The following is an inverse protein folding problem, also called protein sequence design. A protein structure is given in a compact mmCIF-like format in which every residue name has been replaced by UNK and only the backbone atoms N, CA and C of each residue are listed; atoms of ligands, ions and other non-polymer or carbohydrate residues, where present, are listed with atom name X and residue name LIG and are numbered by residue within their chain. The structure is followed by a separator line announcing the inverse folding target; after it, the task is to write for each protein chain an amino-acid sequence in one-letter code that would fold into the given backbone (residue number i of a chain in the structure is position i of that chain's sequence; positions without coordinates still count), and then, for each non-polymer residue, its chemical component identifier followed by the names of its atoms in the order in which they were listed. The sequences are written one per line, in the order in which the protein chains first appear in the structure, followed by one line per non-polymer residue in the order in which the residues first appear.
data_IF_523223905140
#
_entry.id   IF_523223905140
#
_cell.length_a   1.000
_cell.length_b   1.000
_cell.length_c   1.000
_cell.angle_alpha   90.00
_cell.angle_beta   90.00
_cell.angle_gamma   90.00
#
_symmetry.space_group_name_H-M   'P 1'
#
loop_
_entity.id
_entity.type
_entity.pdbx_description
1 polymer ?
#
# COMPACT_ATOMS: atom_id res chain seq x y z
N UNK A 1 -0.13 -21.87 13.56
CA UNK A 1 0.31 -20.31 13.69
C UNK A 1 1.19 -20.45 12.75
N UNK A 2 1.55 -20.03 12.10
CA UNK A 2 2.48 -19.39 11.14
C UNK A 2 3.45 -18.37 11.83
N UNK A 3 4.43 -18.27 12.31
CA UNK A 3 5.40 -17.41 13.22
C UNK A 3 5.63 -16.20 12.51
N UNK A 4 5.42 -14.59 11.84
CA UNK A 4 6.48 -13.74 11.24
C UNK A 4 7.49 -13.65 11.73
N UNK A 5 8.57 -13.82 10.30
CA UNK A 5 9.81 -12.80 10.45
C UNK A 5 9.82 -11.94 11.31
N UNK A 6 10.97 -11.76 12.02
CA UNK A 6 11.12 -10.41 12.55
C UNK A 6 11.56 -9.37 12.22
N UNK A 7 12.25 -9.50 10.92
CA UNK A 7 13.19 -8.83 9.48
C UNK A 7 12.92 -8.29 8.39
N UNK A 8 11.68 -9.35 7.93
CA UNK A 8 11.02 -9.27 6.98
C UNK A 8 9.92 -9.27 6.78
N UNK A 9 9.26 -9.60 7.99
CA UNK A 9 8.00 -10.56 7.85
C UNK A 9 7.49 -11.54 7.00
N UNK A 10 6.25 -11.25 6.45
CA UNK A 10 5.63 -12.17 5.56
C UNK A 10 6.63 -12.54 3.99
N UNK A 11 7.72 -12.02 3.67
CA UNK A 11 8.23 -12.34 3.00
C UNK A 11 9.44 -13.81 3.13
N UNK A 12 9.84 -13.51 3.98
CA UNK A 12 9.98 -15.00 4.37
C UNK A 12 8.99 -16.23 3.76
N UNK A 13 8.12 -15.87 4.19
CA UNK A 13 7.05 -17.06 3.89
C UNK A 13 6.40 -18.05 2.74
N UNK A 14 7.71 -17.53 1.33
CA UNK A 14 7.65 -18.45 0.61
C UNK A 14 8.23 -19.43 0.60
N UNK A 15 9.66 -19.10 1.38
CA UNK A 15 10.34 -20.20 1.26
C UNK A 15 10.18 -21.33 2.66
N UNK A 16 8.81 -21.43 3.19
CA UNK A 16 8.49 -22.85 3.67
C UNK A 16 7.22 -23.02 3.18
N UNK A 17 6.42 -24.60 3.61
CA UNK A 17 5.48 -24.81 2.73
C UNK A 17 4.12 -24.26 4.06
N UNK A 18 4.14 -24.17 5.11
CA UNK A 18 3.31 -23.92 5.99
C UNK A 18 2.82 -22.14 5.43
N UNK A 19 4.17 -21.47 5.32
CA UNK A 19 3.91 -20.01 4.92
C UNK A 19 3.46 -19.52 3.69
N UNK A 20 3.93 -20.35 2.49
CA UNK A 20 3.60 -20.46 1.31
C UNK A 20 1.73 -20.56 1.16
N UNK A 21 1.69 -21.62 1.97
CA UNK A 21 0.42 -22.33 1.91
C UNK A 21 -1.03 -21.46 2.85
N UNK A 22 -0.06 -20.32 3.41
CA UNK A 22 -1.01 -19.55 4.83
C UNK A 22 -0.98 -17.89 3.35
N UNK A 23 -0.24 -17.75 2.83
CA UNK A 23 0.06 -16.68 1.76
C UNK A 23 -0.88 -17.14 0.65
N UNK A 24 -1.17 -18.13 -0.05
CA UNK A 24 -1.80 -18.79 -1.06
C UNK A 24 -2.93 -18.74 -0.76
N UNK A 25 -3.73 -18.83 0.86
CA UNK A 25 -4.80 -18.76 1.21
C UNK A 25 -5.16 -17.20 1.52
N UNK A 26 -4.30 -16.66 1.87
CA UNK A 26 -4.76 -15.00 1.98
C UNK A 26 -5.61 -14.52 0.59
N UNK A 27 -4.05 -14.33 -0.14
CA UNK A 27 -4.17 -13.63 -1.50
C UNK A 27 -5.75 -14.31 -2.07
N UNK A 28 -6.18 -15.61 -2.00
CA UNK A 28 -6.58 -16.21 -2.87
C UNK A 28 -8.33 -15.49 -2.07
N UNK A 29 -8.21 -15.34 -0.27
CA UNK A 29 -9.79 -15.61 -0.34
C UNK A 29 -10.00 -13.19 -0.85
N UNK A 30 -9.04 -12.84 -0.68
CA UNK A 30 -8.45 -11.49 -1.44
C UNK A 30 -8.90 -11.39 -2.77
N UNK A 31 -8.95 -11.90 -3.38
CA UNK A 31 -8.78 -12.38 -5.44
C UNK A 31 -10.69 -13.21 -5.45
N UNK A 32 -10.82 -13.92 -4.92
CA UNK A 32 -12.44 -14.32 -4.80
C UNK A 32 -13.09 -13.51 -4.59
N UNK A 33 -12.73 -12.87 -3.38
CA UNK A 33 -14.05 -11.15 -3.16
C UNK A 33 -14.02 -10.36 -4.60
N UNK A 34 -12.69 -10.09 -5.02
CA UNK A 34 -12.76 -9.24 -6.27
C UNK A 34 -13.65 -10.10 -7.60
N UNK A 35 -13.33 -11.32 -7.50
CA UNK A 35 -14.21 -12.18 -8.53
C UNK A 35 -15.24 -12.08 -8.92
N UNK A 36 -16.24 -12.33 -7.28
CA UNK A 36 -17.72 -12.26 -6.99
C UNK A 36 -18.32 -11.31 -7.17
N UNK A 37 -17.40 -10.10 -7.61
CA UNK A 37 -18.44 -8.71 -7.86
C UNK A 37 -17.90 -8.34 -9.09
N UNK A 38 -17.17 -9.01 -9.73
CA UNK A 38 -16.38 -8.77 -11.10
C UNK A 38 -15.86 -6.92 -10.99
N UNK A 39 -14.55 -6.97 -10.33
CA UNK A 39 -14.03 -5.63 -9.76
C UNK A 39 -12.67 -5.98 -10.18
N UNK A 40 -11.44 -4.83 -10.64
CA UNK A 40 -10.41 -5.06 -10.62
C UNK A 40 -9.86 -5.08 -9.48
N UNK A 41 -8.68 -5.69 -9.22
CA UNK A 41 -8.27 -6.08 -7.86
C UNK A 41 -6.35 -5.66 -8.25
N UNK A 42 -6.10 -5.02 -7.34
CA UNK A 42 -4.51 -4.78 -6.97
C UNK A 42 -4.04 -5.37 -5.71
N UNK A 43 -3.28 -6.68 -6.01
CA UNK A 43 -2.65 -7.11 -5.28
C UNK A 43 -1.10 -6.72 -4.83
N UNK A 44 -0.45 -7.26 -3.74
CA UNK A 44 1.02 -6.66 -4.12
C UNK A 44 2.06 -7.79 -3.56
N UNK A 45 3.21 -8.07 -4.09
CA UNK A 45 3.89 -8.83 -3.69
C UNK A 45 4.11 -8.90 -1.91
N UNK A 46 4.28 -9.87 -1.54
CA UNK A 46 4.74 -9.68 -0.10
C UNK A 46 5.99 -9.07 0.57
N UNK A 47 6.32 -8.07 0.38
CA UNK A 47 7.78 -7.37 -0.07
C UNK A 47 8.04 -6.07 0.95
N UNK A 48 7.20 -5.45 1.34
CA UNK A 48 7.18 -4.71 1.65
C UNK A 48 8.13 -4.15 3.03
N UNK A 49 8.83 -5.27 3.52
CA UNK A 49 10.31 -5.32 4.59
C UNK A 49 11.46 -6.20 4.09
N UNK A 50 11.52 -5.86 2.42
CA UNK A 50 12.07 -7.05 2.06
C UNK A 50 13.53 -6.19 1.26
N UNK A 51 13.63 -4.95 1.65
CA UNK A 51 14.94 -3.99 1.92
C UNK A 51 16.04 -4.93 1.86
N UNK A 52 17.34 -3.85 1.15
CA UNK A 52 18.54 -4.89 1.60
C UNK A 52 19.02 -4.90 2.85
N UNK A 53 19.02 -4.22 3.75
CA UNK A 53 18.98 -3.90 5.30
C UNK A 53 18.78 -5.41 5.86
N UNK A 54 16.89 -5.40 5.45
CA UNK A 54 16.39 -5.90 6.89
C UNK A 54 16.72 -7.54 5.84
N UNK A 55 16.66 -7.88 4.36
CA UNK A 55 17.43 -9.30 4.19
C UNK A 55 19.08 -9.74 4.66
N UNK A 56 19.60 -9.07 4.76
CA UNK A 56 20.93 -8.96 5.58
C UNK A 56 20.50 -9.95 7.13
N UNK A 57 20.15 -9.47 7.53
CA UNK A 57 19.36 -9.02 8.83
C UNK A 57 18.33 -10.72 9.48
N UNK A 58 18.43 -10.74 7.99
CA UNK A 58 17.38 -11.72 7.84
C UNK A 58 18.15 -13.20 7.15
N UNK A 59 19.30 -12.99 7.40
CA UNK A 59 20.28 -14.13 6.48
C UNK A 59 19.59 -14.98 4.81
N UNK A 60 18.76 -13.51 4.17
CA UNK A 60 18.38 -13.92 2.92
C UNK A 60 19.13 -12.94 1.99
N UNK A 61 20.25 -12.53 2.80
CA UNK A 61 20.99 -11.25 1.31
C UNK A 61 21.08 -11.95 -0.09
N UNK A 62 21.84 -13.46 0.05
CA UNK A 62 22.10 -14.38 -1.02
C UNK A 62 20.91 -15.14 -1.72
N UNK A 63 19.50 -14.45 -1.78
CA UNK A 63 18.21 -14.76 -2.65
C UNK A 63 17.29 -13.46 -3.01
N UNK A 64 16.88 -13.88 -4.11
CA UNK A 64 16.00 -12.98 -4.88
C UNK A 64 14.58 -13.12 -4.38
N UNK A 65 14.28 -11.87 -3.00
CA UNK A 65 13.19 -12.44 -1.92
C UNK A 65 12.13 -11.63 -3.28
N UNK A 66 12.69 -10.54 -3.49
CA UNK A 66 11.69 -9.97 -4.05
C UNK A 66 11.14 -10.44 -5.68
N UNK A 67 11.65 -11.38 -6.10
CA UNK A 67 11.21 -11.67 -7.59
C UNK A 67 10.54 -12.70 -7.20
N UNK A 68 10.93 -13.55 -5.80
CA UNK A 68 10.14 -14.50 -5.78
C UNK A 68 8.80 -13.97 -4.94
N UNK A 69 8.79 -13.03 -4.08
CA UNK A 69 7.89 -12.88 -3.77
C UNK A 69 6.37 -12.46 -5.06
N UNK A 70 7.18 -12.27 -5.94
CA UNK A 70 6.62 -11.43 -7.17
C UNK A 70 5.71 -12.82 -8.37
N UNK A 71 7.31 -13.57 -8.38
CA UNK A 71 6.51 -15.38 -8.94
C UNK A 71 5.56 -15.70 -8.50
N UNK A 72 6.02 -15.79 -7.29
CA UNK A 72 4.48 -16.93 -5.74
C UNK A 72 3.13 -15.84 -6.06
N UNK A 73 2.79 -14.45 -6.05
CA UNK A 73 1.63 -13.81 -6.65
C UNK A 73 1.45 -13.75 -8.07
N UNK A 74 2.23 -13.37 -8.71
CA UNK A 74 1.82 -14.23 -10.19
C UNK A 74 0.70 -15.75 -10.64
N UNK A 75 1.31 -16.63 -9.40
CA UNK A 75 1.26 -17.49 -10.03
C UNK A 75 -0.45 -17.76 -9.15
N UNK A 76 -0.38 -17.39 -8.09
CA UNK A 76 -1.63 -17.15 -7.41
C UNK A 76 -2.73 -16.56 -8.32
N UNK A 77 -2.21 -15.39 -9.23
CA UNK A 77 -2.85 -14.63 -10.20
C UNK A 77 -3.52 -15.52 -11.29
N UNK A 78 -2.62 -16.10 -11.98
CA UNK A 78 -2.50 -17.51 -12.86
C UNK A 78 -3.79 -18.16 -12.61
N UNK A 79 -3.77 -18.62 -11.64
CA UNK A 79 -4.83 -20.23 -11.12
C UNK A 79 -5.89 -19.51 -10.86
N UNK A 80 -6.32 -18.26 -10.76
CA UNK A 80 -8.10 -17.05 -11.16
C UNK A 80 -8.28 -17.60 -12.42
N UNK A 81 -7.54 -18.32 -13.53
CA UNK A 81 -8.27 -18.70 -14.91
C UNK A 81 -8.48 -17.43 -15.84
N UNK A 82 -9.77 -17.23 -15.99
CA UNK A 82 -10.57 -16.05 -17.01
C UNK A 82 -10.62 -14.87 -15.91
N UNK A 83 -10.40 -14.42 -14.94
CA UNK A 83 -10.40 -13.19 -14.35
C UNK A 83 -8.65 -12.92 -13.83
N UNK A 84 -7.93 -13.53 -14.59
CA UNK A 84 -6.52 -13.35 -13.72
C UNK A 84 -6.51 -11.84 -14.59
N UNK A 85 -6.62 -11.41 -15.73
CA UNK A 85 -6.96 -10.20 -16.77
C UNK A 85 -7.25 -9.45 -15.63
N UNK A 86 -7.80 -9.48 -14.42
CA UNK A 86 -8.59 -8.17 -13.97
C UNK A 86 -7.37 -7.72 -12.97
N UNK A 87 -6.79 -8.74 -12.61
CA UNK A 87 -5.57 -8.19 -11.54
C UNK A 87 -4.45 -7.64 -11.87
N UNK A 88 -3.94 -6.72 -11.11
CA UNK A 88 -2.76 -6.07 -11.48
C UNK A 88 -1.42 -5.83 -10.24
N UNK A 89 -0.74 -6.74 -10.59
CA UNK A 89 0.47 -7.42 -9.49
C UNK A 89 1.34 -5.29 -8.85
N UNK A 90 1.24 -5.26 -7.42
CA UNK A 90 2.38 -4.74 -7.12
C UNK A 90 3.69 -4.87 -6.62
N UNK A 91 4.74 -4.67 -6.98
CA UNK A 91 6.26 -4.55 -6.47
C UNK A 91 5.96 -3.85 -4.96
N UNK A 92 5.58 -4.25 -4.06
CA UNK A 92 5.73 -3.29 -2.97
C UNK A 92 6.68 -2.83 -2.22
N UNK A 93 7.01 -1.88 -1.70
CA UNK A 93 8.23 -1.38 -0.91
C UNK A 93 7.89 -0.68 0.38
N UNK A 94 8.40 -0.30 1.58
CA UNK A 94 8.15 -0.05 2.31
C UNK A 94 9.66 1.52 2.88
N UNK A 95 9.39 2.43 3.71
CA UNK A 95 10.50 3.30 4.09
C UNK A 95 11.80 2.11 4.63
N UNK A 96 12.91 2.82 5.05
CA UNK A 96 14.13 2.36 5.17
C UNK A 96 13.53 1.78 6.25
N UNK A 97 13.83 2.78 7.56
CA UNK A 97 13.19 2.53 9.25
C UNK A 97 12.03 2.03 9.39
N UNK A 98 11.65 2.56 10.59
CA UNK A 98 10.31 2.48 11.58
C UNK A 98 9.55 3.16 10.56
N UNK A 99 7.79 3.34 10.60
CA UNK A 99 6.76 4.17 9.42
C UNK A 99 6.45 4.76 10.04
N UNK A 100 6.64 4.90 11.46
CA UNK A 100 5.77 5.33 12.99
C UNK A 100 6.68 6.68 13.49
N UNK A 101 8.31 6.01 12.62
CA UNK A 101 9.31 6.90 13.48
C UNK A 101 10.08 7.86 12.08
N UNK A 102 9.68 8.94 11.72
CA UNK A 102 10.01 9.93 10.23
C UNK A 102 11.56 10.42 11.11
N UNK A 103 11.69 10.45 12.20
CA UNK A 103 13.32 10.57 12.33
C UNK A 103 14.42 9.47 11.71
N UNK A 104 13.97 8.33 11.88
CA UNK A 104 14.35 7.35 11.04
C UNK A 104 14.60 7.39 9.15
N UNK A 105 14.20 8.56 9.00
CA UNK A 105 13.94 8.10 6.95
C UNK A 105 15.18 9.00 7.02
N UNK A 106 15.75 8.24 5.71
CA UNK A 106 17.00 8.60 5.26
C UNK A 106 16.79 9.62 4.11
N UNK A 107 18.25 10.55 3.85
CA UNK A 107 17.65 11.89 3.12
C UNK A 107 17.49 11.74 1.41
N UNK A 108 17.08 12.58 1.07
CA UNK A 108 16.73 12.17 -0.28
C UNK A 108 18.01 11.29 -1.62
N UNK A 109 19.08 11.61 -1.89
CA UNK A 109 19.83 10.54 -2.37
C UNK A 109 20.61 9.31 -1.85
N UNK A 110 20.27 9.69 -0.48
CA UNK A 110 20.46 8.15 -0.11
C UNK A 110 20.05 6.71 -0.49
N UNK A 111 18.26 8.11 -0.19
CA UNK A 111 17.23 7.08 -0.11
C UNK A 111 17.22 6.20 -1.89
N UNK A 112 17.14 7.22 -2.70
CA UNK A 112 17.43 6.99 -3.72
C UNK A 112 18.41 5.66 -4.02
N UNK A 113 19.44 5.87 -3.70
CA UNK A 113 20.66 3.91 -3.45
C UNK A 113 19.90 3.18 -3.30
N UNK A 114 19.51 3.53 -1.72
CA UNK A 114 18.79 2.33 -1.08
C UNK A 114 17.87 1.64 -1.76
N UNK A 115 16.42 2.48 -2.01
CA UNK A 115 15.45 1.76 -2.20
C UNK A 115 15.50 1.33 -3.83
N UNK A 116 16.70 2.14 -4.65
CA UNK A 116 16.99 1.67 -6.31
C UNK A 116 17.00 0.11 -5.98
N UNK A 117 17.96 -0.98 -5.30
CA UNK A 117 18.54 -2.11 -5.19
C UNK A 117 16.76 -2.96 -5.02
N UNK A 118 15.97 -2.74 -4.42
CA UNK A 118 14.45 -3.21 -4.15
C UNK A 118 13.91 -2.90 -5.38
N UNK A 119 13.95 -1.61 -5.93
CA UNK A 119 13.11 -1.32 -7.05
C UNK A 119 13.31 -1.99 -7.89
N UNK A 120 14.80 -2.34 -8.51
CA UNK A 120 15.24 -2.49 -10.00
C UNK A 120 14.45 -4.43 -9.61
N UNK A 121 14.80 -4.96 -8.63
CA UNK A 121 14.68 -6.25 -8.49
C UNK A 121 13.33 -6.39 -8.90
N UNK A 122 12.47 -5.91 -7.89
CA UNK A 122 10.73 -6.09 -8.50
C UNK A 122 10.13 -5.61 -9.51
N UNK A 123 11.18 -4.53 -10.71
CA UNK A 123 10.96 -4.12 -11.66
C UNK A 123 11.52 -5.76 -13.05
N UNK A 124 12.54 -5.91 -12.55
CA UNK A 124 12.89 -7.39 -13.52
C UNK A 124 12.15 -8.49 -13.07
N UNK A 125 11.47 -8.41 -12.15
CA UNK A 125 10.41 -9.98 -11.71
C UNK A 125 9.23 -9.38 -12.97
N UNK A 126 8.98 -8.53 -12.98
CA UNK A 126 7.67 -8.42 -14.17
C UNK A 126 6.78 -7.83 -13.46
N UNK A 127 6.65 -7.08 -12.47
CA UNK A 127 5.44 -6.25 -11.69
C UNK A 127 4.53 -5.28 -12.94
N UNK A 128 3.48 -5.05 -12.55
CA UNK A 128 3.19 -4.24 -13.50
C UNK A 128 3.19 -2.90 -13.10
N UNK A 129 3.35 -2.22 -11.82
CA UNK A 129 3.55 -1.19 -11.75
C UNK A 129 4.51 -1.49 -10.13
N UNK A 130 5.49 -0.31 -9.26
CA UNK A 130 6.06 -0.35 -8.11
C UNK A 130 4.81 0.55 -7.02
N UNK A 131 5.22 0.29 -5.94
CA UNK A 131 4.26 0.43 -4.82
C UNK A 131 5.10 1.10 -3.49
N UNK A 132 5.25 2.53 -3.65
CA UNK A 132 6.18 2.62 -2.25
C UNK A 132 4.46 3.13 -1.18
N UNK A 133 4.77 2.14 0.10
CA UNK A 133 3.82 3.08 0.71
C UNK A 133 4.25 2.21 2.05
N UNK A 134 3.15 3.83 2.55
CA UNK A 134 3.31 3.68 4.53
C UNK A 134 4.99 4.68 4.54
N UNK A 135 4.69 6.25 3.62
CA UNK A 135 5.46 7.01 3.83
C UNK A 135 5.91 7.89 4.63
N UNK A 136 6.30 8.38 5.94
CA UNK A 136 6.16 9.16 6.78
C UNK A 136 6.84 10.26 6.18
N UNK A 137 8.03 10.20 5.24
CA UNK A 137 9.10 11.79 5.06
C UNK A 137 9.15 11.72 3.56
N UNK A 138 9.12 12.99 3.34
CA UNK A 138 8.66 13.83 2.11
C UNK A 138 10.22 13.59 1.23
N UNK A 139 11.50 13.68 2.46
CA UNK A 139 13.06 13.82 1.45
C UNK A 139 12.67 11.86 1.13
N UNK A 140 12.61 11.13 1.86
CA UNK A 140 12.81 9.92 1.79
C UNK A 140 12.06 9.38 0.46
N UNK A 141 10.21 9.50 0.44
CA UNK A 141 9.67 10.01 -0.81
C UNK A 141 9.80 10.21 -2.41
N UNK A 142 10.86 11.21 -1.63
CA UNK A 142 11.34 12.00 -3.37
C UNK A 142 12.46 11.12 -3.89
N UNK A 143 13.19 10.67 -2.82
CA UNK A 143 14.62 9.21 -3.13
C UNK A 143 13.50 8.32 -3.76
N UNK A 144 12.56 7.61 -2.96
CA UNK A 144 11.97 6.35 -3.41
C UNK A 144 11.44 6.80 -4.81
N UNK A 145 10.70 8.23 -5.57
CA UNK A 145 10.10 8.14 -6.33
C UNK A 145 11.26 8.34 -7.23
N UNK A 146 12.29 9.11 -7.39
CA UNK A 146 13.61 9.00 -8.51
C UNK A 146 13.87 7.44 -8.72
N UNK A 147 14.36 6.45 -7.89
CA UNK A 147 14.47 5.59 -8.06
C UNK A 147 13.54 4.23 -8.71
N UNK A 148 12.83 4.76 -8.15
CA UNK A 148 11.00 3.57 -8.78
C UNK A 148 10.81 4.48 -10.62
N UNK A 149 11.23 6.43 -10.74
CA UNK A 149 11.17 6.13 -12.23
C UNK A 149 12.06 5.54 -12.53
N UNK A 150 13.70 5.62 -12.23
CA UNK A 150 15.20 5.30 -13.09
C UNK A 150 14.54 3.66 -13.73
N UNK A 151 13.77 3.24 -13.18
CA UNK A 151 13.41 1.25 -13.86
C UNK A 151 12.11 1.64 -14.59
N UNK A 152 11.46 2.89 -15.30
CA UNK A 152 11.02 2.83 -15.99
C UNK A 152 9.84 1.49 -16.50
N UNK A 153 9.31 1.36 -15.21
CA UNK A 153 7.69 0.76 -14.69
C UNK A 153 7.22 2.04 -14.34
N UNK A 154 5.31 1.63 -14.24
CA UNK A 154 4.59 2.42 -13.86
C UNK A 154 4.78 2.53 -12.62
N UNK A 155 4.64 3.22 -11.40
CA UNK A 155 4.27 3.62 -10.25
C UNK A 155 3.61 4.37 -9.40
N UNK A 156 3.74 4.12 -7.86
CA UNK A 156 2.66 4.90 -7.28
C UNK A 156 3.19 4.85 -5.72
N UNK A 157 3.19 6.04 -4.92
CA UNK A 157 3.53 6.19 -3.81
C UNK A 157 2.10 6.32 -3.00
N UNK A 158 2.17 5.90 -1.48
CA UNK A 158 1.23 6.03 -0.78
C UNK A 158 2.29 6.68 0.88
N UNK A 159 1.37 7.82 1.25
CA UNK A 159 1.78 8.56 2.58
C UNK A 159 1.49 7.89 4.01
N UNK A 160 1.32 7.60 5.16
CA UNK A 160 0.93 7.80 6.09
C UNK A 160 0.68 9.35 6.25
N UNK A 161 -0.36 9.79 6.81
CA UNK A 161 -0.66 11.15 7.11
C UNK A 161 -1.61 11.75 8.72
N UNK A 162 -1.58 12.35 8.72
CA UNK A 162 -1.93 13.07 10.15
C UNK A 162 -3.57 13.79 9.54
N UNK A 163 -4.32 14.23 10.31
CA UNK A 163 -5.72 14.98 9.69
C UNK A 163 -5.91 15.98 9.42
N UNK A 164 -4.64 16.66 9.78
CA UNK A 164 -4.53 17.99 9.48
C UNK A 164 -3.81 18.09 7.77
N UNK A 165 -3.68 17.19 7.23
CA UNK A 165 -3.48 17.00 6.08
C UNK A 165 -1.68 16.98 5.43
N UNK A 166 -0.95 16.85 7.07
CA UNK A 166 0.67 16.53 7.01
C UNK A 166 1.00 15.09 7.31
N UNK A 167 1.95 15.01 6.57
CA UNK A 167 3.23 13.56 6.26
C UNK A 167 3.44 13.57 8.44
N UNK A 168 4.05 12.18 9.02
CA UNK A 168 4.27 12.44 10.11
C UNK A 168 5.50 13.18 9.92
N UNK A 169 6.24 13.39 9.45
CA UNK A 169 7.90 14.83 9.69
C UNK A 169 7.23 15.67 9.06
N UNK A 170 5.64 16.34 9.06
CA UNK A 170 5.19 17.36 9.58
C UNK A 170 5.18 18.20 7.84
N UNK A 171 5.48 17.48 6.96
CA UNK A 171 5.37 18.36 5.34
C UNK A 171 3.93 17.92 5.06
N UNK A 172 3.55 19.04 4.22
CA UNK A 172 2.55 19.42 4.23
C UNK A 172 2.09 18.30 2.31
N UNK A 173 1.10 17.50 2.54
CA UNK A 173 0.91 16.21 1.73
C UNK A 173 0.72 17.21 0.25
N UNK A 174 0.00 18.73 0.11
CA UNK A 174 0.40 19.04 -1.02
C UNK A 174 1.63 19.46 -1.89
N UNK A 175 2.23 19.60 -0.54
CA UNK A 175 3.69 20.21 -1.14
C UNK A 175 4.62 18.88 -1.03
N UNK A 176 4.47 17.65 -0.93
CA UNK A 176 5.60 16.38 -1.36
C UNK A 176 4.49 16.14 -2.67
N UNK A 177 3.70 15.71 -2.86
CA UNK A 177 2.73 15.83 -4.11
C UNK A 177 3.70 16.45 -5.15
N UNK A 178 3.50 17.85 -4.89
CA UNK A 178 3.47 18.99 -5.89
C UNK A 178 5.66 18.59 -6.47
N UNK A 179 6.19 18.72 -5.42
CA UNK A 179 7.60 18.37 -5.40
C UNK A 179 8.42 17.09 -5.78
N UNK A 180 7.73 16.28 -5.58
CA UNK A 180 7.36 14.75 -6.49
C UNK A 180 7.44 15.33 -8.10
N UNK A 181 6.40 15.37 -8.12
CA UNK A 181 5.67 15.53 -9.66
C UNK A 181 6.58 16.79 -10.43
N UNK A 182 6.84 18.14 -9.92
CA UNK A 182 7.79 18.82 -10.31
C UNK A 182 9.77 18.48 -10.49
N UNK A 183 9.57 17.18 -10.05
CA UNK A 183 11.50 16.85 -9.54
C UNK A 183 11.49 15.56 -10.43
N UNK A 184 10.64 15.08 -10.84
CA UNK A 184 10.52 13.06 -11.24
C UNK A 184 10.27 13.20 -12.06
N UNK A 185 10.54 12.74 -13.29
CA UNK A 185 10.10 12.11 -14.68
C UNK A 185 10.36 10.19 -15.25
N UNK A 186 9.61 9.95 -15.37
CA UNK A 186 7.99 10.17 -15.37
C UNK A 186 7.97 10.56 -13.96
N UNK A 187 6.87 11.06 -13.55
CA UNK A 187 6.30 11.36 -12.16
C UNK A 187 5.17 10.11 -12.15
N UNK A 188 4.78 10.20 -11.06
CA UNK A 188 4.03 8.84 -10.41
C UNK A 188 2.71 8.89 -11.07
N UNK A 189 2.18 7.66 -11.07
CA UNK A 189 0.68 7.14 -12.02
C UNK A 189 -0.10 7.94 -11.20
N UNK A 190 0.08 7.85 -9.79
CA UNK A 190 -1.10 8.44 -8.50
C UNK A 190 -0.13 8.66 -7.15
N UNK A 191 -0.63 9.00 -6.66
CA UNK A 191 -0.89 9.22 -5.23
C UNK A 191 -1.62 8.40 -3.90
N UNK A 192 -1.93 7.44 -3.07
CA UNK A 192 -2.44 7.17 -2.11
C UNK A 192 -2.06 7.45 -0.88
N UNK A 193 -3.07 7.70 0.42
CA UNK A 193 -2.75 6.98 1.83
C UNK A 193 -2.70 5.76 2.06
N UNK A 194 -2.51 5.34 3.39
CA UNK A 194 -2.53 4.27 3.87
C UNK A 194 -2.33 3.71 5.22
N UNK A 195 -3.02 3.57 5.80
CA UNK A 195 -3.07 2.55 7.38
C UNK A 195 -3.33 3.97 8.10
N UNK A 196 -4.47 4.76 7.76
CA UNK A 196 -5.01 5.78 8.50
C UNK A 196 -6.41 5.17 8.14
N UNK A 197 -7.78 5.96 9.17
CA UNK A 197 -8.79 5.28 9.03
C UNK A 197 -9.16 6.28 8.00
N UNK A 198 -10.59 5.99 7.31
CA UNK A 198 -11.24 6.94 6.42
C UNK A 198 -11.66 8.59 7.11
N UNK A 199 -11.81 8.59 8.59
CA UNK A 199 -11.73 9.80 9.10
C UNK A 199 -10.94 10.75 9.20
N UNK A 200 -9.72 9.92 9.31
CA UNK A 200 -8.39 10.68 9.09
C UNK A 200 -7.96 10.93 7.79
N UNK A 201 -8.51 9.99 6.26
CA UNK A 201 -8.29 10.47 5.53
C UNK A 201 -9.27 11.83 4.86
N UNK A 202 -10.34 11.35 5.73
CA UNK A 202 -11.05 12.86 4.95
C UNK A 202 -11.02 14.07 5.37
N UNK A 203 -10.63 14.41 6.74
CA UNK A 203 -9.70 15.61 7.68
C UNK A 203 -8.61 16.10 6.67
N UNK A 204 -7.63 15.03 6.34
CA UNK A 204 -6.40 14.87 5.84
C UNK A 204 -6.38 15.65 3.89
N UNK A 205 -7.50 15.20 3.54
CA UNK A 205 -7.60 15.54 2.39
C UNK A 205 -8.60 17.02 2.27
N UNK A 206 -9.59 17.23 3.16
CA UNK A 206 -10.24 18.34 3.34
C UNK A 206 -9.13 19.42 3.39
N UNK A 207 -8.50 19.36 4.30
CA UNK A 207 -7.20 20.18 4.74
C UNK A 207 -6.57 20.95 3.55
N UNK A 208 -6.06 19.57 2.80
CA UNK A 208 -4.81 20.17 1.73
C UNK A 208 -5.58 20.38 0.47
N UNK A 209 -6.68 20.28 0.20
CA UNK A 209 -7.32 20.55 -0.47
C UNK A 209 -7.67 22.08 -0.77
N UNK A 210 -7.94 22.69 0.38
CA UNK A 210 -8.18 24.01 0.75
C UNK A 210 -7.02 24.65 0.19
N UNK A 211 -5.62 24.18 0.21
CA UNK A 211 -4.19 24.72 -0.03
C UNK A 211 -4.39 24.01 -1.47
N UNK A 212 -4.00 23.25 -2.08
CA UNK A 212 -4.21 22.65 -3.47
C UNK A 212 -5.64 22.00 -4.13
N UNK A 213 -6.74 22.80 -4.58
CA UNK A 213 -7.24 22.17 -5.34
C UNK A 213 -7.80 20.97 -6.02
N UNK A 214 -6.55 20.70 -6.93
CA UNK A 214 -5.93 19.81 -7.43
C UNK A 214 -5.47 18.54 -7.33
N UNK A 215 -5.67 18.59 -5.66
CA UNK A 215 -4.93 17.31 -5.00
C UNK A 215 -5.56 16.28 -5.20
N UNK A 216 -6.84 16.32 -4.69
CA UNK A 216 -7.80 15.01 -5.33
C UNK A 216 -7.90 14.42 -6.43
N UNK A 217 -7.19 14.80 -7.47
CA UNK A 217 -6.84 14.34 -9.15
C UNK A 217 -5.93 13.47 -9.21
N UNK A 218 -5.09 13.79 -8.18
CA UNK A 218 -3.24 13.06 -7.73
C UNK A 218 -3.95 12.30 -6.59
N UNK A 219 -3.88 12.15 -5.56
CA UNK A 219 -4.27 11.25 -4.38
C UNK A 219 -5.84 10.22 -5.02
N UNK A 220 -5.55 9.46 -5.36
CA UNK A 220 -6.72 8.48 -5.73
C UNK A 220 -7.10 7.39 -4.93
N UNK A 221 -6.09 7.40 -3.77
CA UNK A 221 -6.39 5.66 -3.46
C UNK A 221 -6.30 5.52 -1.70
N UNK A 222 -7.11 5.05 -1.34
CA UNK A 222 -7.00 5.16 0.39
C UNK A 222 -6.78 2.99 0.62
N UNK A 223 -5.68 2.62 1.35
CA UNK A 223 -5.96 1.31 2.32
C UNK A 223 -5.78 2.04 3.54
N UNK A 224 -7.12 1.91 4.26
CA UNK A 224 -7.90 2.18 5.42
C UNK A 224 -7.17 1.41 6.36
N UNK A 225 -6.88 1.79 7.48
CA UNK A 225 -7.01 1.42 9.04
C UNK A 225 -8.49 0.74 9.38
N UNK A 226 -8.94 -0.22 9.85
CA UNK A 226 -10.04 -0.53 10.98
C UNK A 226 -10.58 -0.10 12.11
N UNK A 227 -9.45 0.71 12.79
CA UNK A 227 -9.34 1.24 13.83
C UNK A 227 -9.72 2.96 13.47
N UNK A 228 -10.37 3.53 14.48
CA UNK A 228 -10.06 5.06 14.64
C UNK A 228 -9.17 5.61 15.90
N UNK A 229 -8.70 4.11 16.72
CA UNK A 229 -7.32 4.38 17.32
C UNK A 229 -6.12 4.82 17.13
N UNK A 230 -5.04 5.40 17.93
CA UNK A 230 -3.52 5.78 16.82
C UNK A 230 -2.55 4.49 17.41
N UNK A 231 -1.75 4.07 16.38
CA UNK A 231 -0.73 2.84 16.76
C UNK A 231 -0.74 2.50 18.50
N UNK A 232 -0.36 3.84 18.79
CA UNK A 232 0.13 3.61 20.64
C UNK A 232 -1.53 3.14 21.24
N UNK A 233 -2.13 3.51 20.75
CA UNK A 233 -3.38 2.61 21.54
C UNK A 233 -3.62 1.35 21.71
N UNK A 234 -3.47 0.51 20.18
CA UNK A 234 -3.33 -0.43 19.61
C UNK A 234 -2.10 -1.36 20.45
N UNK A 235 -1.26 -1.10 20.28
CA UNK A 235 0.00 -1.70 20.79
C UNK A 235 -0.25 -2.18 22.35
N UNK A 236 -0.08 -3.50 22.47
CA UNK A 236 -0.27 -4.15 22.95
C UNK A 236 -1.95 -4.84 23.85
N UNK A 237 -2.72 -3.92 22.78
CA UNK A 237 -4.19 -5.12 23.16
C UNK A 237 -4.06 -6.48 23.24
N UNK A 238 -4.95 -7.21 23.72
CA UNK A 238 -5.65 -8.77 24.24
C UNK A 238 -6.18 -8.98 22.65
N UNK A 239 -7.34 -7.74 22.63
CA UNK A 239 -8.64 -7.72 21.73
C UNK A 239 -8.23 -6.71 20.59
N UNK A 240 -8.75 -7.57 19.33
CA UNK A 240 -8.59 -6.52 18.23
C UNK A 240 -9.59 -5.60 18.37
N UNK A 241 -9.27 -4.56 18.07
CA UNK A 241 -10.44 -3.31 17.76
C UNK A 241 -10.58 -3.06 16.20
N UNK A 242 -11.61 -3.02 15.54
CA UNK A 242 -11.87 -2.87 14.46
C UNK A 242 -13.34 -2.24 14.59
N UNK A 243 -13.75 -1.50 13.64
CA UNK A 243 -14.72 -1.29 13.19
C UNK A 243 -15.33 -2.23 12.52
N UNK A 244 -17.02 -2.33 12.66
CA UNK A 244 -17.54 -3.47 11.86
C UNK A 244 -17.23 -3.32 10.87
N UNK A 245 -17.61 -4.30 9.62
CA UNK A 245 -17.09 -4.39 8.28
C UNK A 245 -18.21 -3.22 7.45
N UNK A 246 -19.46 -3.06 7.78
CA UNK A 246 -20.46 -2.41 6.80
C UNK A 246 -20.17 -1.12 7.64
N UNK A 247 -19.44 -1.02 8.59
CA UNK A 247 -19.02 0.47 8.75
C UNK A 247 -18.14 1.40 8.60
N UNK A 248 -16.59 0.49 8.01
CA UNK A 248 -16.20 1.00 7.57
C UNK A 248 -16.16 1.09 5.93
N UNK A 249 -16.82 0.12 5.55
CA UNK A 249 -17.37 0.04 4.02
C UNK A 249 -18.08 1.52 3.55
N UNK A 250 -18.92 2.12 4.47
CA UNK A 250 -20.08 3.54 4.15
C UNK A 250 -18.68 4.44 4.72
N UNK A 251 -18.10 4.58 4.88
CA UNK A 251 -16.82 5.47 5.12
C UNK A 251 -16.00 5.41 4.00
N UNK A 252 -15.43 4.53 3.86
CA UNK A 252 -14.71 4.62 2.01
C UNK A 252 -15.47 4.91 1.27
N UNK A 253 -17.08 4.71 0.97
CA UNK A 253 -17.75 5.07 -0.12
C UNK A 253 -17.92 6.31 0.18
N UNK A 254 -18.16 7.49 1.25
CA UNK A 254 -18.29 8.93 1.36
C UNK A 254 -16.93 9.11 0.93
N UNK A 255 -15.75 9.14 1.19
CA UNK A 255 -14.59 9.38 1.13
C UNK A 255 -14.33 9.44 -0.62
N UNK A 256 -14.99 7.97 -1.35
CA UNK A 256 -15.09 8.05 -2.32
C UNK A 256 -15.75 9.07 -3.04
N UNK A 257 -17.18 9.27 -3.02
CA UNK A 257 -17.99 9.96 -3.38
C UNK A 257 -17.42 11.75 -3.51
N UNK A 258 -16.79 11.76 -2.01
CA UNK A 258 -16.19 13.13 -1.65
C UNK A 258 -15.17 13.36 -2.63
N UNK A 259 -14.02 12.68 -2.65
CA UNK A 259 -12.78 13.22 -3.04
C UNK A 259 -12.52 12.41 -4.60
N UNK A 260 -13.28 11.63 -5.10
CA UNK A 260 -13.67 10.84 -6.13
C UNK A 260 -12.33 9.45 -6.09
N UNK A 261 -11.78 9.11 -4.63
CA UNK A 261 -11.35 8.06 -4.38
C UNK A 261 -11.52 7.04 -5.11
N UNK A 262 -10.56 6.41 -6.18
CA UNK A 262 -10.60 5.08 -7.25
C UNK A 262 -10.32 4.06 -6.67
N UNK A 263 -9.45 3.85 -5.86
CA UNK A 263 -8.63 2.54 -5.17
C UNK A 263 -9.04 2.72 -4.22
N UNK A 264 -9.91 1.34 -3.23
CA UNK A 264 -10.38 1.46 -2.10
C UNK A 264 -9.83 -0.16 -1.57
N UNK A 265 -8.75 0.31 -0.49
CA UNK A 265 -8.72 -0.93 -0.06
C UNK A 265 -8.53 -0.95 1.69
N UNK A 266 -7.84 -2.11 2.27
CA UNK A 266 -7.28 -2.23 3.74
C UNK A 266 -6.00 -2.39 3.57
N UNK A 267 -5.46 -1.83 4.84
CA UNK A 267 -4.50 -1.73 6.16
C UNK A 267 -4.54 -2.34 7.51
N UNK A 268 -4.24 -1.86 8.48
CA UNK A 268 -4.28 -2.75 9.74
C UNK A 268 -5.34 -3.08 10.35
N UNK A 269 -5.75 -3.79 10.63
CA UNK A 269 -7.15 -4.09 11.94
C UNK A 269 -7.88 -5.00 10.07
N UNK A 270 -7.60 -4.72 8.82
CA UNK A 270 -8.81 -5.01 7.81
C UNK A 270 -9.03 -6.77 8.03
N UNK A 271 -9.99 -6.87 7.46
CA UNK A 271 -9.91 -8.46 7.04
C UNK A 271 -10.89 -8.62 5.79
N UNK A 272 -10.59 -10.09 5.28
CA UNK A 272 -12.02 -10.18 4.23
C UNK A 272 -13.52 -9.74 4.40
N UNK A 273 -13.89 -10.01 5.46
CA UNK A 273 -15.19 -9.35 5.89
C UNK A 273 -15.35 -7.69 5.38
N UNK A 274 -14.06 -6.65 6.05
CA UNK A 274 -14.08 -5.61 5.58
C UNK A 274 -14.23 -5.32 4.20
N UNK A 275 -13.29 -6.21 3.25
CA UNK A 275 -12.47 -6.48 1.77
C UNK A 275 -14.18 -6.27 0.80
N UNK A 276 -14.39 -7.28 1.54
CA UNK A 276 -16.08 -7.55 0.73
C UNK A 276 -17.05 -6.44 1.40
N UNK A 277 -17.13 -6.04 2.42
CA UNK A 277 -17.39 -4.79 2.80
C UNK A 277 -17.84 -3.83 1.78
N UNK A 278 -16.45 -3.30 1.55
CA UNK A 278 -16.37 -2.30 0.55
C UNK A 278 -16.19 -2.94 -0.92
N UNK A 279 -16.05 -4.15 -1.53
CA UNK A 279 -16.39 -4.33 -2.93
C UNK A 279 -17.53 -4.34 -3.03
N UNK A 280 -18.64 -5.03 -2.49
CA UNK A 280 -20.38 -5.10 -2.11
C UNK A 280 -20.71 -3.52 -2.72
N UNK A 281 -20.51 -2.77 -1.71
CA UNK A 281 -20.86 -1.56 -1.70
C UNK A 281 -20.27 -0.51 -2.93
N UNK A 282 -18.95 -0.49 -3.06
CA UNK A 282 -18.67 -0.51 -4.37
C UNK A 282 -19.03 -0.70 -5.29
N UNK A 283 -19.48 -1.90 -6.32
CA UNK A 283 -20.60 -2.62 -7.06
C UNK A 283 -21.38 -1.97 -7.09
N UNK A 284 -22.49 -1.99 -6.05
CA UNK A 284 -23.90 -1.27 -6.11
C UNK A 284 -23.75 -0.19 -6.32
N UNK A 285 -22.81 0.64 -5.64
CA UNK A 285 -22.61 2.88 -5.81
C UNK A 285 -22.15 2.58 -7.81
N UNK A 286 -21.76 1.59 -8.94
CA UNK A 286 -21.41 1.81 -9.72
C UNK A 286 -22.71 1.50 -10.55
N UNK A 287 -23.73 0.70 -10.22
CA UNK A 287 -24.93 0.52 -10.85
C UNK A 287 -25.87 1.79 -11.06
N UNK A 288 -25.84 2.48 -12.43
CA UNK A 288 -27.08 3.44 -12.41
C UNK A 288 -27.99 3.05 -11.46
N UNK A 289 -28.76 4.73 -11.01
CA UNK A 289 -29.50 4.42 -10.33
C UNK A 289 -30.86 4.26 -11.62
N UNK A 290 -31.71 3.62 -11.47
CA UNK A 290 -32.49 3.61 -12.36
C UNK A 290 -34.04 4.48 -11.99
#
# INVERSE_FOLDING_TARGET
PVALDPHVLHAGFVYSAPGRDALRALYRQYLDIGDAVDLPMIVCAPTWRANPERLRRAGLANRDVNGDGVRFVATVRDECGGYAHRVFIGGLMGCAGDAYRPEEALPRDEAAAFHGVQARALAGAGVDFLLAATLPHAGEAQGMAAAMAACRVPYALSFIVNGDGRLLDGTPLDEVVAAIDGAVQPPPLFYMVNCVHPTVFEAALVSATLRSPRLAERVIGLQANASTKAPEELDGRTQLDADQPEALAEAMLRVRRQFGTRILGGCCGTDDRHIAGIARRVKEGARPIL
#
